data_IF_726358227007
#
_entry.id   IF_726358227007
#
_cell.length_a   1.000
_cell.length_b   1.000
_cell.length_c   1.000
_cell.angle_alpha   90.00
_cell.angle_beta   90.00
_cell.angle_gamma   90.00
#
_symmetry.space_group_name_H-M   'P 1'
#
loop_
_entity.id
_entity.type
_entity.pdbx_description
1 polymer ?
#
# COMPACT_ATOMS: atom_id res chain seq x y z
N UNK A 1 -11.74 -13.09 6.45
CA UNK A 1 -12.69 -12.94 6.66
C UNK A 1 -13.16 -11.38 7.05
N UNK A 2 -11.98 -11.03 7.78
CA UNK A 2 -11.78 -9.47 8.43
C UNK A 2 -12.38 -8.60 7.35
N UNK A 3 -11.61 -8.09 6.60
CA UNK A 3 -12.23 -7.45 5.68
C UNK A 3 -13.72 -7.16 5.56
N UNK A 4 -14.07 -8.98 4.96
CA UNK A 4 -15.99 -9.17 4.66
C UNK A 4 -16.26 -8.51 5.39
N UNK A 5 -16.22 -8.81 7.09
CA UNK A 5 -16.66 -8.63 8.07
C UNK A 5 -17.31 -7.52 8.52
N UNK A 6 -15.83 -6.41 8.35
CA UNK A 6 -15.75 -4.99 8.93
C UNK A 6 -15.44 -4.15 7.66
N UNK A 7 -16.79 -3.80 6.77
CA UNK A 7 -16.57 -3.05 5.28
C UNK A 7 -15.74 -2.00 5.63
N UNK A 8 -15.97 -1.25 6.83
CA UNK A 8 -15.41 0.37 7.37
C UNK A 8 -14.12 -0.47 7.42
N UNK A 9 -13.45 -1.03 8.12
CA UNK A 9 -11.86 -1.31 8.53
C UNK A 9 -10.83 -1.04 7.62
N UNK A 10 -10.14 -0.13 7.47
CA UNK A 10 -8.75 0.23 6.73
C UNK A 10 -7.67 -0.47 7.85
N UNK A 11 -6.82 -1.18 7.18
CA UNK A 11 -5.83 -1.63 7.58
C UNK A 11 -4.17 -0.83 7.27
N UNK A 12 -3.65 -0.35 7.66
CA UNK A 12 -2.11 0.19 6.99
C UNK A 12 -0.63 -0.41 7.33
N UNK A 13 0.08 -0.76 6.93
CA UNK A 13 1.08 -1.37 7.22
C UNK A 13 2.27 -0.26 7.03
N UNK A 14 2.62 -0.30 8.54
CA UNK A 14 3.69 0.69 8.59
C UNK A 14 5.37 -0.10 8.73
N UNK A 15 6.37 -0.13 7.67
CA UNK A 15 7.56 -0.57 7.49
C UNK A 15 7.23 -1.62 7.33
N UNK A 16 6.45 -1.95 6.27
CA UNK A 16 5.79 -3.31 5.46
C UNK A 16 6.45 -3.52 4.19
N UNK A 17 6.31 -2.11 3.19
CA UNK A 17 7.30 -2.42 2.19
C UNK A 17 5.65 -3.07 1.60
N UNK A 18 5.63 -2.71 -0.04
CA UNK A 18 4.43 -3.21 -0.93
C UNK A 18 4.88 -4.02 -1.87
N UNK A 19 6.19 -4.30 -2.22
CA UNK A 19 6.74 -5.52 -3.06
C UNK A 19 6.34 -7.21 -2.89
N UNK A 20 6.12 -7.37 -1.66
CA UNK A 20 5.57 -8.93 -1.55
C UNK A 20 3.81 -8.86 -1.98
N UNK A 21 3.43 -7.75 -1.70
CA UNK A 21 1.91 -7.31 -1.76
C UNK A 21 1.11 -8.11 -3.15
N UNK A 22 1.65 -7.78 -4.41
CA UNK A 22 1.48 -8.19 -5.95
C UNK A 22 1.08 -9.85 -5.93
N UNK A 23 2.17 -10.77 -5.36
CA UNK A 23 2.45 -12.21 -5.12
C UNK A 23 1.21 -12.68 -4.41
N UNK A 24 1.04 -11.83 -2.97
CA UNK A 24 0.60 -12.31 -1.72
C UNK A 24 -0.86 -12.00 -2.46
N UNK A 25 -1.63 -11.09 -3.33
CA UNK A 25 -2.71 -10.66 -4.19
C UNK A 25 -3.21 -11.81 -4.55
N UNK A 26 -2.38 -12.30 -5.68
CA UNK A 26 -2.74 -13.07 -6.79
C UNK A 26 -3.01 -15.03 -6.33
N UNK A 27 -1.79 -15.24 -5.87
CA UNK A 27 -2.38 -16.30 -4.36
C UNK A 27 -3.55 -16.72 -3.53
N UNK A 28 -3.88 -15.16 -3.17
CA UNK A 28 -5.27 -15.32 -2.31
C UNK A 28 -6.21 -15.52 -3.54
N UNK A 29 -6.15 -14.94 -4.75
CA UNK A 29 -7.12 -14.57 -5.18
C UNK A 29 -6.83 -16.17 -5.93
N UNK A 30 -5.94 -16.88 -6.44
CA UNK A 30 -5.71 -18.60 -7.17
C UNK A 30 -6.42 -19.17 -5.90
N UNK A 31 -5.88 -18.82 -5.00
CA UNK A 31 -6.69 -20.48 -3.97
C UNK A 31 -7.94 -20.41 -3.93
N UNK A 32 -8.53 -19.08 -3.80
CA UNK A 32 -9.96 -18.59 -3.87
C UNK A 32 -10.85 -19.14 -4.92
N UNK A 33 -10.54 -19.54 -6.28
CA UNK A 33 -10.95 -19.50 -7.56
C UNK A 33 -10.98 -21.42 -7.20
N UNK A 34 -9.74 -22.01 -7.19
CA UNK A 34 -9.44 -23.74 -6.94
C UNK A 34 -10.07 -23.80 -5.80
N UNK A 35 -11.12 -23.36 -4.89
CA UNK A 35 -11.75 -23.86 -3.59
C UNK A 35 -10.72 -24.72 -2.81
N UNK A 36 -9.29 -24.37 -3.23
CA UNK A 36 -8.46 -25.13 -1.71
C UNK A 36 -9.16 -25.22 -0.37
N UNK A 37 -9.73 -25.97 0.56
CA UNK A 37 -9.97 -26.23 1.24
C UNK A 37 -10.85 -24.86 2.23
N UNK A 38 -11.41 -24.89 2.82
CA UNK A 38 -12.48 -24.13 3.72
C UNK A 38 -10.97 -23.38 4.70
N UNK A 39 -9.68 -23.52 4.30
CA UNK A 39 -9.26 -22.95 5.51
C UNK A 39 -8.70 -21.37 5.13
N UNK A 40 -8.53 -20.55 3.55
CA UNK A 40 -8.15 -19.55 3.11
C UNK A 40 -9.03 -18.70 2.50
N UNK A 41 -10.47 -18.88 3.05
CA UNK A 41 -11.33 -18.02 2.58
C UNK A 41 -12.11 -18.09 1.24
N UNK A 42 -12.32 -19.78 0.75
CA UNK A 42 -12.81 -19.95 0.33
C UNK A 42 -14.74 -20.10 0.26
N UNK A 43 -14.91 -19.72 1.84
CA UNK A 43 -16.06 -19.15 1.57
C UNK A 43 -16.77 -17.58 1.45
N UNK A 44 -15.62 -16.86 1.09
CA UNK A 44 -16.10 -15.38 0.83
C UNK A 44 -16.59 -15.38 -0.35
N UNK A 45 -17.46 -14.22 -0.30
CA UNK A 45 -18.32 -14.01 -1.54
C UNK A 45 -18.08 -13.54 -2.47
N UNK A 46 -16.76 -12.67 -2.47
CA UNK A 46 -15.98 -12.41 -3.12
C UNK A 46 -14.53 -12.56 -3.39
N UNK A 47 -13.94 -12.02 -4.54
CA UNK A 47 -12.29 -12.52 -4.48
C UNK A 47 -11.70 -11.84 -3.43
N UNK A 48 -10.79 -12.09 -2.57
CA UNK A 48 -10.12 -11.94 -1.54
C UNK A 48 -9.55 -10.34 -2.11
N UNK A 49 -8.57 -10.07 -3.08
CA UNK A 49 -8.04 -8.63 -3.54
C UNK A 49 -9.22 -7.66 -3.43
N UNK A 50 -10.67 -8.25 -3.73
CA UNK A 50 -11.79 -7.27 -3.43
C UNK A 50 -11.73 -6.76 -2.91
N UNK A 51 -11.64 -7.11 -1.49
CA UNK A 51 -11.22 -6.82 -0.19
C UNK A 51 -10.36 -5.86 0.64
N UNK A 52 -9.31 -5.81 -0.17
CA UNK A 52 -7.60 -5.35 -0.03
C UNK A 52 -8.22 -3.83 -0.89
N UNK A 53 -8.93 -3.57 -2.01
CA UNK A 53 -8.77 -2.43 -2.85
C UNK A 53 -9.37 -1.35 -1.93
N UNK A 54 -8.67 -0.35 -1.51
CA UNK A 54 -9.26 1.22 -0.70
C UNK A 54 -9.23 0.66 0.34
N UNK A 55 -8.77 -0.02 1.03
CA UNK A 55 -8.40 -0.53 2.14
C UNK A 55 -7.35 -1.23 2.87
N UNK A 56 -6.46 -2.03 1.95
CA UNK A 56 -4.94 -2.04 2.79
C UNK A 56 -4.02 -1.07 2.00
N UNK A 57 -3.21 -0.71 3.00
CA UNK A 57 -2.43 0.61 2.58
C UNK A 57 -1.04 0.47 3.21
N UNK A 58 -0.27 0.18 2.03
CA UNK A 58 1.30 0.27 2.68
C UNK A 58 1.79 0.98 2.88
N UNK A 59 3.13 1.32 3.59
CA UNK A 59 3.84 2.46 3.44
C UNK A 59 5.13 2.05 3.08
N UNK A 60 6.48 2.55 2.42
CA UNK A 60 7.20 2.64 1.53
C UNK A 60 8.59 3.64 1.98
N UNK A 61 9.51 3.13 2.47
CA UNK A 61 11.00 4.24 2.56
C UNK A 61 11.58 3.89 1.55
N UNK A 62 12.12 2.97 0.76
CA UNK A 62 13.08 2.28 -0.14
C UNK A 62 12.55 1.02 -0.61
N UNK A 63 11.39 0.42 -2.04
CA UNK A 63 11.27 -0.12 -2.15
C UNK A 63 11.09 -0.29 -4.19
N UNK A 64 11.40 -0.69 -4.17
CA UNK A 64 11.86 -0.25 -5.53
C UNK A 64 11.19 -1.41 -6.49
N UNK A 65 11.05 -2.65 -6.08
CA UNK A 65 10.01 -3.88 -6.19
C UNK A 65 8.30 -3.19 -5.97
N UNK A 66 7.90 -2.44 -5.05
CA UNK A 66 6.76 -2.23 -4.68
C UNK A 66 6.70 -0.84 -5.77
N UNK A 67 7.63 -0.02 -5.90
CA UNK A 67 7.04 0.95 -6.89
C UNK A 67 7.01 0.44 -8.68
N UNK A 68 7.89 -0.33 -8.75
CA UNK A 68 7.72 -1.18 -10.33
C UNK A 68 6.46 -2.39 -10.66
N UNK A 69 5.93 -2.37 -9.39
CA UNK A 69 4.62 -3.29 -9.80
C UNK A 69 3.34 -2.17 -8.81
N UNK A 70 3.40 -0.96 -9.08
CA UNK A 70 2.31 -0.28 -8.47
C UNK A 70 1.15 -0.21 -8.44
N UNK A 71 1.17 -0.46 -10.23
CA UNK A 71 -0.35 -1.02 -11.20
C UNK A 71 -1.04 -1.86 -10.66
N UNK A 72 0.06 -2.48 -10.29
CA UNK A 72 -0.85 -4.26 -9.77
C UNK A 72 -1.55 -3.77 -8.13
N UNK A 73 -0.85 -3.42 -7.79
CA UNK A 73 -1.11 -2.62 -5.76
C UNK A 73 -2.02 -1.92 -6.16
N UNK A 74 -1.94 -1.01 -6.94
CA UNK A 74 -2.75 0.06 -6.46
C UNK A 74 -1.96 1.32 -6.43
N UNK A 75 -1.57 2.32 -6.80
CA UNK A 75 -0.83 3.41 -6.49
C UNK A 75 -1.87 4.14 -5.02
N UNK A 76 -3.04 4.50 -5.48
CA UNK A 76 -3.75 5.00 -4.24
C UNK A 76 -3.41 4.39 -2.81
N UNK A 77 -2.56 3.14 -2.59
CA UNK A 77 -2.67 2.35 -1.86
C UNK A 77 -1.32 2.32 -1.17
N UNK A 78 -0.22 3.35 -1.95
CA UNK A 78 1.14 3.36 -1.32
C UNK A 78 1.32 5.03 -1.18
N UNK A 79 1.80 4.56 0.40
CA UNK A 79 2.59 5.96 0.91
C UNK A 79 3.91 6.03 1.13
N UNK A 80 4.39 7.21 1.77
CA UNK A 80 5.72 7.15 1.61
C UNK A 80 5.99 7.36 3.29
N UNK A 81 6.99 6.60 3.98
CA UNK A 81 7.51 7.02 5.12
C UNK A 81 8.74 7.29 5.57
N UNK A 82 9.56 7.73 6.37
CA UNK A 82 10.90 8.26 6.76
C UNK A 82 11.09 7.17 7.30
N UNK A 83 10.62 6.08 8.24
CA UNK A 83 10.90 5.65 9.82
C UNK A 83 11.52 5.67 10.54
N UNK A 84 12.06 7.25 10.82
CA UNK A 84 12.53 7.58 11.85
C UNK A 84 11.74 8.05 13.20
N UNK A 85 13.18 7.09 14.58
CA UNK A 85 14.12 7.24 14.31
C UNK A 85 15.04 5.82 14.31
N UNK A 86 14.31 4.59 13.42
CA UNK A 86 14.75 3.76 13.33
C UNK A 86 16.34 3.37 12.89
N UNK A 87 17.15 2.27 12.77
CA UNK A 87 18.39 2.29 12.09
C UNK A 87 18.55 2.32 10.62
N UNK A 88 17.38 1.78 10.87
CA UNK A 88 16.88 1.74 8.66
C UNK A 88 15.69 2.52 8.55
N UNK A 89 16.19 3.36 8.46
CA UNK A 89 15.34 4.82 8.24
C UNK A 89 15.71 5.65 6.92
N UNK A 90 15.19 6.46 6.49
CA UNK A 90 15.80 7.66 5.37
C UNK A 90 16.53 8.66 5.99
N UNK A 91 16.62 8.89 7.34
CA UNK A 91 16.81 9.69 7.73
C UNK A 91 18.36 9.74 7.93
N UNK A 92 19.52 10.52 7.77
CA UNK A 92 18.91 12.54 7.36
C UNK A 92 19.06 12.47 6.16
N UNK A 93 18.75 11.98 5.19
CA UNK A 93 18.80 11.78 3.68
C UNK A 93 17.69 11.41 3.04
N UNK A 94 16.58 12.19 4.12
CA UNK A 94 14.94 11.42 3.36
C UNK A 94 14.76 12.31 2.31
N UNK A 95 14.58 13.70 1.64
CA UNK A 95 14.83 14.24 0.82
C UNK A 95 14.99 13.64 -0.92
N UNK A 96 16.55 13.35 -0.34
CA UNK A 96 17.13 12.92 -1.68
C UNK A 96 17.00 11.33 -2.23
N UNK A 97 16.50 10.18 -0.97
CA UNK A 97 16.41 9.11 -1.22
C UNK A 97 15.09 9.29 -1.76
N UNK A 98 13.99 9.97 -1.09
CA UNK A 98 12.51 10.26 -2.03
C UNK A 98 12.49 10.74 -3.39
N UNK A 99 13.32 11.62 -3.60
CA UNK A 99 13.79 12.20 -5.12
C UNK A 99 14.44 11.25 -5.51
N UNK A 100 15.27 10.45 -5.32
CA UNK A 100 15.31 9.01 -5.85
C UNK A 100 14.53 8.20 -6.47
N UNK A 101 14.01 7.90 -5.68
CA UNK A 101 13.48 6.61 -5.64
C UNK A 101 11.77 6.97 -7.21
N UNK A 102 11.50 7.96 -6.54
CA UNK A 102 10.66 8.38 -7.73
C UNK A 102 11.06 8.55 -9.36
N UNK A 103 12.13 9.26 -9.34
CA UNK A 103 12.91 9.64 -10.57
C UNK A 103 13.65 7.88 -11.20
N UNK A 104 13.85 6.77 -10.42
CA UNK A 104 14.16 5.69 -10.78
C UNK A 104 13.32 4.81 -11.51
N UNK A 105 11.75 5.27 -10.29
CA UNK A 105 10.76 4.57 -10.85
C UNK A 105 9.95 5.11 -11.74
N UNK A 106 10.46 6.06 -12.43
CA UNK A 106 9.82 6.91 -13.39
C UNK A 106 8.32 7.84 -13.12
N UNK A 107 8.24 8.02 -12.19
CA UNK A 107 6.63 8.16 -11.30
C UNK A 107 6.36 9.89 -12.15
N UNK A 108 5.32 10.12 -12.49
CA UNK A 108 4.27 11.32 -12.66
C UNK A 108 4.62 12.26 -12.08
N UNK A 109 4.07 13.21 -12.41
CA UNK A 109 3.83 14.50 -10.73
C UNK A 109 3.05 13.88 -10.00
N UNK A 110 1.59 13.49 -11.16
CA UNK A 110 0.76 12.96 -9.81
C UNK A 110 0.77 11.76 -9.30
N UNK A 111 1.74 10.64 -9.45
CA UNK A 111 2.13 9.82 -8.33
C UNK A 111 2.87 10.38 -7.25
N UNK A 112 4.18 11.18 -7.62
CA UNK A 112 5.03 11.48 -6.84
C UNK A 112 3.95 12.70 -5.57
N UNK A 113 2.78 13.17 -6.49
CA UNK A 113 2.21 13.63 -5.42
C UNK A 113 1.14 12.65 -4.26
N UNK A 114 0.88 11.99 -5.05
CA UNK A 114 0.13 10.35 -4.73
C UNK A 114 1.05 10.01 -3.56
N UNK A 115 2.43 9.32 -3.99
CA UNK A 115 3.12 8.79 -2.92
C UNK A 115 3.43 9.66 -1.47
N UNK A 116 3.54 10.87 -2.00
CA UNK A 116 4.34 11.48 -0.96
C UNK A 116 3.41 12.57 0.37
N UNK A 117 2.23 12.43 -0.42
CA UNK A 117 1.31 13.30 0.38
C UNK A 117 -0.26 12.75 -0.03
N UNK A 118 -1.14 12.68 -1.20
CA UNK A 118 -2.30 12.88 -1.43
C UNK A 118 -2.80 11.33 -0.16
N UNK A 119 -2.06 10.62 -0.95
CA UNK A 119 -2.67 9.43 -0.16
C UNK A 119 -2.51 9.19 1.30
N UNK A 120 -1.92 9.47 2.02
CA UNK A 120 -1.40 9.87 3.28
C UNK A 120 -2.85 10.64 4.05
N UNK A 121 -3.01 11.99 3.78
CA UNK A 121 -4.15 12.77 3.49
C UNK A 121 -5.39 12.18 3.87
N UNK A 122 -5.85 11.04 2.29
CA UNK A 122 -7.10 10.19 2.35
C UNK A 122 -6.93 9.64 3.13
N UNK A 123 -6.20 8.24 3.28
CA UNK A 123 -5.93 7.52 4.12
C UNK A 123 -6.53 7.43 5.74
N UNK A 124 -5.62 8.25 5.90
CA UNK A 124 -5.31 8.92 7.92
C UNK A 124 -6.63 9.88 7.71
N UNK A 125 -7.45 10.36 6.38
CA UNK A 125 -8.34 11.59 6.98
C UNK A 125 -7.89 13.05 7.43
N UNK A 126 -6.58 13.33 7.02
CA UNK A 126 -6.28 14.65 7.69
C UNK A 126 -6.22 15.75 7.12
N UNK A 127 -7.52 15.86 6.53
CA UNK A 127 -8.39 17.14 6.17
C UNK A 127 -9.05 17.66 7.60
N UNK A 128 -9.28 16.39 7.95
CA UNK A 128 -10.16 17.15 9.36
C UNK A 128 -9.04 17.78 10.66
N UNK A 129 -7.69 18.19 10.37
CA UNK A 129 -7.06 18.24 11.08
C UNK A 129 -6.52 19.54 10.23
N UNK A 130 -6.85 19.76 8.96
CA UNK A 130 -6.51 21.21 8.35
C UNK A 130 -5.28 21.09 7.38
N UNK A 131 -5.19 19.32 6.93
CA UNK A 131 -4.34 19.90 6.45
C UNK A 131 -4.89 19.64 5.17
N UNK A 132 -4.77 20.30 3.77
CA UNK A 132 -5.70 20.88 2.88
C UNK A 132 -4.48 19.57 1.74
N UNK A 133 -5.28 19.07 0.34
CA UNK A 133 -4.98 17.76 -0.47
C UNK A 133 -4.41 18.44 -1.59
#
# INVERSE_FOLDING_TARGET
GTLARFPELTIAYSEGQVGWMPYVMERMDKLWEERVDNSFGSNLPERPTSYLKDRVIGCIFDDETGLANRDRIGMELITFETDYPHADSTFPDTEKIATQICVDAGLSESEVYALMRGNAIRAFGLERFGVEA
#
